data_IF_626223564053
#
_entry.id   IF_626223564053
#
_cell.length_a   1.000
_cell.length_b   1.000
_cell.length_c   1.000
_cell.angle_alpha   90.00
_cell.angle_beta   90.00
_cell.angle_gamma   90.00
#
_symmetry.space_group_name_H-M   'P 1'
#
loop_
_entity.id
_entity.type
_entity.pdbx_description
1 polymer ?
#
# COMPACT_ATOMS: atom_id res chain seq x y z
N UNK A 1 -31.79 -28.91 -6.91
CA UNK A 1 -31.51 -28.48 -5.39
C UNK A 1 -30.15 -27.59 -5.40
N UNK A 2 -30.24 -26.45 -5.49
CA UNK A 2 -29.08 -25.51 -5.12
C UNK A 2 -29.46 -25.22 -4.14
N UNK A 3 -27.90 -25.67 -3.62
CA UNK A 3 -28.21 -24.41 -2.01
C UNK A 3 -27.24 -23.46 -1.94
N UNK A 4 -28.39 -22.46 -2.09
CA UNK A 4 -27.07 -20.63 -1.78
C UNK A 4 -26.82 -21.28 -0.56
N UNK A 5 -25.30 -20.80 -0.19
CA UNK A 5 -24.64 -20.67 0.89
C UNK A 5 -24.91 -19.01 1.00
N UNK A 6 -25.59 -18.96 1.49
CA UNK A 6 -25.71 -17.21 2.42
C UNK A 6 -24.69 -17.05 3.70
N UNK A 7 -23.54 -16.27 2.54
CA UNK A 7 -22.09 -15.05 3.61
C UNK A 7 -22.56 -14.82 4.67
N UNK A 8 -22.68 -15.01 5.62
CA UNK A 8 -22.99 -14.06 6.69
C UNK A 8 -21.82 -13.03 7.46
N UNK A 9 -21.76 -12.05 6.11
CA UNK A 9 -21.19 -10.65 7.03
C UNK A 9 -21.20 -10.21 8.14
N UNK A 10 -20.44 -11.05 9.04
CA UNK A 10 -20.78 -10.43 10.80
C UNK A 10 -20.26 -8.83 10.84
N UNK A 11 -21.13 -7.99 10.61
CA UNK A 11 -20.85 -6.49 11.05
C UNK A 11 -21.16 -6.34 12.42
N UNK A 12 -19.62 -6.42 12.24
CA UNK A 12 -19.12 -5.95 14.14
C UNK A 12 -19.01 -4.46 13.84
N UNK A 13 -20.11 -3.91 14.69
CA UNK A 13 -20.34 -2.52 15.03
C UNK A 13 -19.00 -1.85 15.99
N UNK A 14 -18.13 -1.60 15.10
CA UNK A 14 -17.29 -1.03 15.99
C UNK A 14 -17.51 0.59 15.63
N UNK A 15 -18.30 0.94 17.25
CA UNK A 15 -18.37 2.35 17.37
C UNK A 15 -16.95 3.14 17.29
N UNK A 16 -16.27 3.74 16.31
CA UNK A 16 -15.13 4.52 16.49
C UNK A 16 -15.30 5.92 16.90
N UNK A 17 -15.70 6.23 18.25
CA UNK A 17 -15.04 7.12 18.84
C UNK A 17 -13.24 7.15 18.49
N UNK A 18 -13.40 8.12 17.57
CA UNK A 18 -11.91 8.47 17.10
C UNK A 18 -11.46 9.65 18.46
N UNK A 19 -11.25 8.90 19.31
CA UNK A 19 -10.42 10.11 20.74
C UNK A 19 -9.47 10.39 19.50
N UNK A 20 -8.60 11.36 19.94
CA UNK A 20 -7.47 12.40 19.23
C UNK A 20 -6.65 11.68 19.97
N UNK A 21 -6.01 10.26 18.62
CA UNK A 21 -4.04 9.77 19.72
C UNK A 21 -3.55 10.97 19.46
N UNK A 22 -2.61 10.81 20.60
CA UNK A 22 -1.72 11.23 20.36
C UNK A 22 -0.38 11.14 18.81
N UNK A 23 0.20 12.39 18.68
CA UNK A 23 0.40 11.86 17.11
C UNK A 23 1.63 10.52 16.70
N UNK A 24 2.51 10.33 17.93
CA UNK A 24 2.71 9.12 18.06
C UNK A 24 2.19 7.97 18.34
N UNK A 25 1.15 7.80 18.57
CA UNK A 25 0.44 6.82 17.85
C UNK A 25 -0.73 6.31 16.83
N UNK A 26 -0.30 7.72 15.60
CA UNK A 26 -0.78 7.72 14.22
C UNK A 26 -2.48 7.31 14.66
N UNK A 27 -2.74 6.70 13.68
CA UNK A 27 -4.12 6.86 13.33
C UNK A 27 -4.72 5.05 13.51
N UNK A 28 -3.99 4.21 14.17
CA UNK A 28 -4.78 3.04 14.63
C UNK A 28 -5.25 3.26 15.47
N UNK A 29 -6.71 2.93 15.85
CA UNK A 29 -7.52 2.68 16.87
C UNK A 29 -6.91 1.68 18.20
N UNK A 30 -6.15 2.25 19.40
CA UNK A 30 -5.46 1.53 20.02
C UNK A 30 -6.17 1.45 21.54
N UNK A 31 -6.06 0.09 21.67
CA UNK A 31 -6.50 -0.65 23.43
C UNK A 31 -5.41 -0.08 24.24
N UNK A 32 -5.59 0.12 25.42
CA UNK A 32 -4.55 0.75 26.68
C UNK A 32 -4.10 -0.78 27.66
N UNK A 33 -4.83 -1.48 27.50
CA UNK A 33 -4.97 -2.36 28.41
C UNK A 33 -4.84 -3.83 27.96
N UNK A 34 -4.08 -4.58 28.57
CA UNK A 34 -3.31 -5.48 27.87
C UNK A 34 -4.37 -6.91 28.36
N UNK A 35 -5.11 -6.76 29.27
CA UNK A 35 -6.26 -8.31 29.79
C UNK A 35 -6.72 -8.17 29.03
N UNK A 36 -7.57 -6.55 28.15
CA UNK A 36 -8.27 -6.27 27.59
C UNK A 36 -7.76 -7.03 26.07
N UNK A 37 -6.76 -6.40 25.42
CA UNK A 37 -6.21 -6.86 24.30
C UNK A 37 -6.41 -8.90 24.58
N UNK A 38 -5.69 -9.33 25.32
CA UNK A 38 -5.74 -10.65 25.37
C UNK A 38 -7.01 -11.25 25.58
N UNK A 39 -7.90 -10.81 25.86
CA UNK A 39 -9.84 -11.24 25.93
C UNK A 39 -10.32 -11.35 24.41
N UNK A 40 -9.72 -10.36 23.80
CA UNK A 40 -10.19 -9.75 22.61
C UNK A 40 -9.27 -10.66 21.64
N UNK A 41 -7.94 -11.01 21.75
CA UNK A 41 -7.17 -12.38 21.15
C UNK A 41 -7.84 -13.33 20.90
N UNK A 42 -8.14 -14.04 22.33
CA UNK A 42 -8.88 -15.58 22.27
C UNK A 42 -10.26 -15.22 21.51
N UNK A 43 -11.03 -14.35 21.28
CA UNK A 43 -12.20 -13.86 20.96
C UNK A 43 -12.50 -14.20 19.26
N UNK A 44 -11.60 -13.05 18.61
CA UNK A 44 -11.46 -12.99 17.86
C UNK A 44 -10.27 -13.87 16.60
N UNK A 45 -9.37 -15.00 17.14
CA UNK A 45 -8.16 -15.89 17.19
C UNK A 45 -7.31 -14.13 16.44
N UNK A 46 -6.88 -13.30 16.74
CA UNK A 46 -5.88 -12.50 16.54
C UNK A 46 -5.29 -12.91 17.32
N UNK A 47 -3.76 -12.21 16.58
CA UNK A 47 -2.00 -12.39 17.56
C UNK A 47 -2.35 -10.72 18.04
N UNK A 48 -1.79 -10.34 18.96
CA UNK A 48 -1.73 -8.99 19.50
C UNK A 48 -0.49 -7.85 19.24
N UNK A 49 -0.87 -6.90 18.08
CA UNK A 49 -0.01 -6.05 17.91
C UNK A 49 0.01 -4.78 19.04
N UNK A 50 1.63 -5.28 19.87
CA UNK A 50 2.07 -4.23 21.03
C UNK A 50 2.41 -3.50 20.41
N UNK A 51 2.66 -2.01 20.44
CA UNK A 51 3.11 -1.13 20.34
C UNK A 51 4.10 -0.48 21.74
N UNK A 52 5.07 -0.43 21.64
CA UNK A 52 5.96 0.11 23.28
C UNK A 52 6.43 1.94 22.48
N UNK A 53 5.86 2.57 23.03
CA UNK A 53 6.22 3.94 22.39
C UNK A 53 5.95 5.47 23.77
N UNK A 54 6.73 6.05 23.44
CA UNK A 54 7.29 7.41 24.43
C UNK A 54 6.30 8.17 23.94
N UNK A 55 5.28 8.63 25.00
CA UNK A 55 4.41 9.63 24.83
C UNK A 55 4.33 11.03 26.04
N UNK A 56 4.39 11.70 25.65
CA UNK A 56 4.65 12.57 24.39
C UNK A 56 6.08 11.92 23.87
N UNK A 57 6.65 11.85 22.55
CA UNK A 57 7.67 11.20 22.17
C UNK A 57 8.86 12.25 21.98
N UNK A 58 10.23 11.69 21.35
CA UNK A 58 10.85 11.91 20.36
C UNK A 58 9.92 12.32 18.63
N UNK A 59 11.54 12.85 18.42
CA UNK A 59 11.39 13.04 16.81
C UNK A 59 11.01 11.73 16.10
N UNK A 60 11.51 10.92 16.38
CA UNK A 60 11.64 9.29 16.16
C UNK A 60 9.95 8.66 15.86
N UNK A 61 9.55 9.24 17.13
CA UNK A 61 8.25 8.59 17.82
C UNK A 61 7.10 9.12 17.24
N UNK A 62 7.26 10.71 16.71
CA UNK A 62 6.20 11.95 16.10
C UNK A 62 5.88 11.13 14.19
N UNK A 63 7.41 11.19 14.16
CA UNK A 63 7.72 10.23 12.71
C UNK A 63 7.29 9.06 12.61
N UNK A 64 7.11 8.02 13.27
CA UNK A 64 6.83 6.85 13.02
C UNK A 64 5.04 6.49 13.58
N UNK A 65 4.63 7.86 14.46
CA UNK A 65 3.07 7.96 14.00
C UNK A 65 2.38 8.61 12.71
N UNK A 66 3.20 9.36 12.70
CA UNK A 66 3.21 10.56 10.90
C UNK A 66 3.01 9.85 9.76
N UNK A 67 4.09 9.03 9.88
CA UNK A 67 4.33 8.23 8.65
C UNK A 67 3.80 6.60 8.43
N UNK A 68 4.44 5.94 9.61
CA UNK A 68 4.30 4.59 9.56
C UNK A 68 2.54 4.15 10.00
N UNK A 69 2.24 4.50 11.43
CA UNK A 69 0.98 4.38 12.05
C UNK A 69 -0.21 5.16 11.51
N UNK A 70 0.28 5.82 10.31
CA UNK A 70 -0.90 6.70 9.94
C UNK A 70 -0.75 6.52 8.45
N UNK A 71 0.11 5.67 7.74
CA UNK A 71 -0.39 4.60 6.09
C UNK A 71 -1.48 4.00 6.31
N UNK A 72 -2.27 4.49 5.56
CA UNK A 72 -4.06 3.93 5.54
C UNK A 72 -3.83 2.45 5.39
N UNK A 73 -3.66 1.77 4.66
CA UNK A 73 -2.65 0.65 4.10
C UNK A 73 -2.27 -0.33 5.62
N UNK A 74 -1.58 0.28 5.96
CA UNK A 74 -0.89 -0.57 7.35
C UNK A 74 -1.69 0.01 8.39
N UNK A 75 -2.65 0.71 8.60
CA UNK A 75 -3.42 1.19 9.57
C UNK A 75 -4.82 0.04 9.30
N UNK A 76 -5.22 -0.05 8.01
CA UNK A 76 -6.39 -1.35 8.00
C UNK A 76 -5.83 -2.67 8.09
N UNK A 77 -4.19 -2.77 7.74
CA UNK A 77 -3.74 -4.12 8.00
C UNK A 77 -3.64 -4.57 9.74
N UNK A 78 -3.40 -3.20 10.35
CA UNK A 78 -3.26 -3.58 11.93
C UNK A 78 -4.29 -4.17 12.48
N UNK A 79 -5.71 -2.93 12.24
CA UNK A 79 -6.62 -3.37 12.81
C UNK A 79 -7.45 -4.96 12.14
N UNK A 80 -7.39 -4.70 11.23
CA UNK A 80 -8.24 -6.32 10.37
C UNK A 80 -7.30 -7.58 11.00
N UNK A 81 -5.74 -7.53 11.02
CA UNK A 81 -5.31 -8.76 11.28
C UNK A 81 -4.92 -8.67 12.49
N UNK A 82 -4.96 -8.07 13.59
CA UNK A 82 -4.15 -8.20 15.21
C UNK A 82 -5.27 -7.50 15.83
N UNK A 83 -4.98 -7.30 16.89
CA UNK A 83 -5.58 -6.62 18.40
C UNK A 83 -4.88 -5.36 18.53
N UNK A 84 -4.43 -3.74 18.00
CA UNK A 84 -3.68 -3.36 18.48
C UNK A 84 -3.48 -2.61 19.88
N UNK A 85 -2.74 -2.98 20.52
CA UNK A 85 -2.59 -2.66 21.62
C UNK A 85 -1.17 -1.46 22.30
N UNK A 86 -1.66 0.12 22.64
CA UNK A 86 -0.38 0.73 22.94
C UNK A 86 0.33 0.37 24.21
N UNK A 87 1.40 0.65 24.55
CA UNK A 87 1.79 0.53 25.92
C UNK A 87 3.04 1.80 25.99
N UNK A 88 2.36 2.70 27.05
CA UNK A 88 3.45 3.75 26.98
C UNK A 88 4.96 3.50 27.86
N UNK A 89 6.00 3.60 27.05
CA UNK A 89 7.07 2.93 27.70
C UNK A 89 7.78 4.60 28.78
N UNK A 90 6.93 5.24 29.34
CA UNK A 90 7.71 6.36 29.77
C UNK A 90 6.62 6.92 30.61
N UNK A 91 5.37 5.74 30.91
CA UNK A 91 4.78 5.83 32.16
C UNK A 91 4.80 4.78 33.17
N UNK A 92 3.93 5.46 34.18
CA UNK A 92 4.01 3.97 35.40
C UNK A 92 2.90 3.41 35.82
N UNK A 93 2.62 2.24 36.38
CA UNK A 93 1.17 1.93 36.46
C UNK A 93 1.47 0.53 35.70
N UNK A 94 -0.20 0.51 34.99
CA UNK A 94 -0.13 -0.76 33.92
C UNK A 94 0.41 -0.50 32.82
N UNK A 95 1.17 0.20 32.64
CA UNK A 95 2.14 0.25 31.21
C UNK A 95 3.28 -0.27 31.98
N UNK A 96 3.96 0.16 32.74
CA UNK A 96 4.85 -0.24 33.73
C UNK A 96 5.25 -1.98 34.05
N UNK A 97 4.34 -2.34 34.50
CA UNK A 97 3.66 -3.56 34.49
C UNK A 97 4.17 -4.51 33.26
N UNK A 98 3.80 -3.92 32.41
CA UNK A 98 3.65 -4.94 30.98
C UNK A 98 5.47 -4.58 30.49
N UNK A 99 6.01 -3.17 30.47
CA UNK A 99 7.20 -3.36 30.34
C UNK A 99 8.22 -3.98 31.02
N UNK A 100 8.16 -4.14 32.64
CA UNK A 100 8.08 -5.29 33.33
C UNK A 100 8.26 -6.74 33.05
N UNK A 101 7.01 -7.45 32.66
CA UNK A 101 6.56 -8.55 31.78
C UNK A 101 7.33 -9.02 30.39
N UNK A 102 7.68 -7.64 29.34
CA UNK A 102 8.09 -8.04 28.47
C UNK A 102 9.68 -7.71 28.63
N UNK A 103 10.31 -7.57 29.57
CA UNK A 103 11.53 -7.05 29.71
C UNK A 103 12.08 -5.97 28.79
N UNK A 104 10.62 -5.11 28.22
CA UNK A 104 11.28 -3.70 27.98
C UNK A 104 11.56 -2.91 28.47
N UNK A 105 12.96 -2.10 27.82
CA UNK A 105 13.41 -0.66 28.63
C UNK A 105 12.35 0.27 28.74
N UNK A 106 11.94 1.10 29.38
CA UNK A 106 11.56 3.00 29.24
C UNK A 106 12.36 3.54 28.51
N UNK A 107 11.81 4.55 28.15
CA UNK A 107 12.44 6.35 27.48
C UNK A 107 12.98 5.15 26.20
N UNK A 108 12.67 4.38 25.11
CA UNK A 108 13.10 3.82 23.93
C UNK A 108 12.42 4.44 23.23
N UNK A 109 13.17 4.42 21.91
CA UNK A 109 12.24 4.22 19.94
C UNK A 109 11.31 3.35 20.26
N UNK A 110 10.48 3.12 19.40
CA UNK A 110 9.41 2.62 19.35
C UNK A 110 10.12 1.29 18.85
N UNK A 111 9.00 0.42 19.71
CA UNK A 111 9.17 -1.04 19.33
C UNK A 111 8.11 -2.38 19.31
N UNK A 112 7.97 -2.77 18.33
CA UNK A 112 6.75 -3.26 18.07
C UNK A 112 6.72 -4.47 18.54
N UNK A 113 6.28 -5.73 18.78
CA UNK A 113 5.95 -7.28 19.10
C UNK A 113 4.05 -7.81 18.76
N UNK A 114 5.07 -8.66 18.45
CA UNK A 114 3.55 -9.26 17.99
C UNK A 114 3.14 -10.58 18.48
N UNK A 115 2.60 -10.90 19.39
CA UNK A 115 2.39 -11.74 20.55
C UNK A 115 1.12 -12.77 20.36
N UNK A 116 1.21 -13.75 20.74
CA UNK A 116 -0.29 -14.75 20.68
C UNK A 116 -1.43 -14.69 21.90
N UNK A 117 -2.56 -14.78 22.43
CA UNK A 117 -3.27 -14.90 23.28
C UNK A 117 -2.63 -15.25 24.67
N UNK A 118 -1.82 -15.90 24.73
CA UNK A 118 -1.21 -16.25 25.85
C UNK A 118 0.15 -15.45 26.11
N UNK A 119 0.29 -14.08 25.20
CA UNK A 119 1.11 -13.11 25.86
C UNK A 119 2.95 -13.49 25.02
N UNK A 120 2.81 -14.67 24.66
CA UNK A 120 4.17 -15.02 23.96
C UNK A 120 4.41 -14.65 22.31
N UNK A 121 5.68 -14.08 22.22
CA UNK A 121 6.04 -13.50 21.15
C UNK A 121 5.99 -14.37 20.23
N UNK A 122 5.41 -14.43 19.16
CA UNK A 122 5.47 -15.01 17.53
C UNK A 122 6.88 -14.80 16.74
N UNK A 123 7.40 -13.87 16.58
CA UNK A 123 8.50 -13.12 16.12
C UNK A 123 9.38 -12.63 17.28
N UNK A 124 10.70 -12.31 16.72
CA UNK A 124 11.57 -11.29 17.73
C UNK A 124 10.56 -9.88 17.57
N UNK A 125 11.21 -9.37 18.91
CA UNK A 125 10.52 -7.82 18.48
C UNK A 125 11.37 -6.60 17.39
N UNK A 126 10.01 -6.09 16.60
CA UNK A 126 11.10 -5.00 15.85
C UNK A 126 11.63 -4.17 16.51
N UNK A 127 12.76 -4.38 16.29
CA UNK A 127 12.98 -2.63 16.89
C UNK A 127 14.65 -2.42 16.25
N UNK A 128 14.60 -0.81 16.11
CA UNK A 128 15.36 -0.74 15.02
C UNK A 128 15.25 -0.08 12.96
N UNK A 129 14.02 -0.70 13.28
CA UNK A 129 13.63 -0.81 11.92
C UNK A 129 12.29 0.28 11.94
N UNK A 130 12.55 1.81 11.58
CA UNK A 130 11.37 2.76 11.52
C UNK A 130 10.49 2.60 10.51
N UNK A 131 10.92 1.92 9.90
CA UNK A 131 9.98 1.80 8.39
C UNK A 131 8.99 1.56 8.04
N UNK A 132 8.20 2.07 6.96
CA UNK A 132 6.86 1.20 6.64
C UNK A 132 7.37 0.28 5.69
N UNK A 133 8.28 -0.40 5.11
CA UNK A 133 8.41 -1.18 4.73
C UNK A 133 8.78 -2.03 5.81
N UNK A 134 9.41 -1.98 6.78
CA UNK A 134 10.08 -2.92 7.96
C UNK A 134 8.67 -3.39 8.64
N UNK A 135 7.72 -2.21 8.97
CA UNK A 135 6.75 -2.87 9.92
C UNK A 135 5.46 -3.95 8.95
N UNK A 136 5.68 -3.74 7.45
CA UNK A 136 4.94 -4.79 6.74
C UNK A 136 5.36 -5.39 6.51
N UNK A 137 6.36 -6.10 5.87
CA UNK A 137 7.17 -6.73 6.39
C UNK A 137 6.99 -7.56 7.72
N UNK A 138 7.24 -7.46 8.62
CA UNK A 138 6.60 -7.89 10.51
C UNK A 138 6.00 -8.38 10.05
N UNK A 139 4.42 -7.36 9.88
CA UNK A 139 3.43 -7.99 10.18
C UNK A 139 3.29 -9.25 8.77
N UNK A 140 3.72 -9.30 7.77
CA UNK A 140 3.62 -11.03 6.80
C UNK A 140 4.17 -11.68 7.47
N UNK A 141 5.42 -11.32 7.58
CA UNK A 141 6.24 -12.85 8.37
C UNK A 141 5.10 -13.23 9.74
N UNK A 142 4.69 -12.83 10.44
CA UNK A 142 3.67 -13.46 11.48
C UNK A 142 2.43 -13.98 10.68
N UNK A 143 1.57 -13.33 9.59
CA UNK A 143 0.74 -13.50 9.51
C UNK A 143 0.62 -15.19 8.59
N UNK A 144 2.39 -15.17 7.78
CA UNK A 144 2.88 -16.54 7.40
C UNK A 144 3.30 -17.30 8.68
N UNK A 145 3.71 -17.49 9.71
CA UNK A 145 4.37 -17.86 10.66
C UNK A 145 2.98 -19.01 11.86
N UNK A 146 1.46 -17.75 11.50
CA UNK A 146 0.30 -18.38 11.91
C UNK A 146 -0.50 -19.09 10.97
N UNK A 147 0.40 -19.64 9.31
CA UNK A 147 -0.50 -20.06 8.23
C UNK A 147 -1.56 -19.28 8.23
N UNK A 148 -1.99 -17.87 8.58
CA UNK A 148 -2.76 -16.86 7.91
C UNK A 148 -2.25 -16.37 6.32
N UNK A 149 -3.16 -16.70 5.60
CA UNK A 149 -3.19 -16.49 4.30
C UNK A 149 -2.95 -14.82 3.96
N UNK A 150 -2.08 -14.25 3.62
CA UNK A 150 -1.48 -12.80 3.26
C UNK A 150 -1.88 -12.26 2.33
N UNK A 151 -3.32 -11.27 2.58
CA UNK A 151 -3.63 -10.31 1.39
C UNK A 151 -2.52 -10.19 0.37
N UNK A 152 -3.31 -10.23 -0.52
CA UNK A 152 -2.17 -9.41 -1.82
C UNK A 152 -2.06 -7.93 -2.11
N UNK A 153 -2.80 -7.09 -1.71
CA UNK A 153 -3.24 -5.99 -1.36
C UNK A 153 -1.74 -5.50 -0.28
N UNK A 154 -1.73 -6.31 0.65
CA UNK A 154 -0.62 -6.11 1.45
C UNK A 154 0.79 -6.88 1.39
N UNK A 155 0.76 -7.55 0.32
CA UNK A 155 2.26 -8.22 -0.52
C UNK A 155 2.27 -6.99 -1.83
N UNK A 156 1.54 -6.34 -2.12
CA UNK A 156 1.72 -5.62 -3.26
C UNK A 156 2.27 -4.07 -2.51
N UNK A 157 2.11 -3.62 -1.37
CA UNK A 157 2.19 -2.77 -0.71
C UNK A 157 3.57 -2.79 -0.30
N UNK A 158 3.83 -4.48 0.38
CA UNK A 158 5.41 -4.38 1.03
C UNK A 158 6.85 -4.21 -0.34
N UNK A 159 5.91 -4.73 -1.34
CA UNK A 159 6.97 -4.49 -2.87
C UNK A 159 7.07 -2.66 -3.11
N UNK A 160 6.22 -2.39 -2.93
CA UNK A 160 5.77 -0.47 -3.38
C UNK A 160 6.77 -0.02 -2.43
N UNK A 161 6.71 -0.43 -1.18
CA UNK A 161 7.41 0.73 -0.11
C UNK A 161 8.90 0.22 0.18
N UNK A 162 8.92 -0.94 -0.55
CA UNK A 162 10.53 -1.41 -0.19
C UNK A 162 11.01 -1.29 -1.25
N UNK A 163 10.32 -0.67 -2.66
CA UNK A 163 10.93 -0.11 -3.74
C UNK A 163 11.05 1.42 -3.86
N UNK A 164 9.90 2.00 -3.28
CA UNK A 164 10.62 3.30 -2.65
C UNK A 164 11.55 3.33 -1.79
N UNK A 165 11.56 3.40 -1.09
CA UNK A 165 13.23 3.54 -0.36
C UNK A 165 13.83 3.18 -0.76
N UNK A 166 14.28 2.33 -1.71
CA UNK A 166 15.38 1.80 -2.32
C UNK A 166 15.59 3.16 -3.61
N UNK A 167 14.78 3.45 -3.89
CA UNK A 167 14.80 4.85 -5.01
C UNK A 167 14.01 3.78 -6.21
N UNK A 168 13.19 4.28 -6.96
CA UNK A 168 12.70 4.29 -8.76
C UNK A 168 13.53 4.69 -9.69
N UNK A 169 14.22 3.49 -10.37
CA UNK A 169 14.51 4.49 -11.82
C UNK A 169 13.03 4.32 -12.75
N UNK A 170 13.40 5.23 -13.79
CA UNK A 170 12.24 5.85 -14.67
C UNK A 170 13.24 5.75 -15.92
N UNK A 171 12.13 5.18 -16.87
CA UNK A 171 12.56 5.15 -18.39
C UNK A 171 11.05 5.27 -18.94
N UNK A 172 11.24 5.92 -20.50
CA UNK A 172 10.10 6.74 -21.29
C UNK A 172 9.72 5.62 -22.65
N UNK A 173 9.27 5.44 -22.81
CA UNK A 173 8.90 4.44 -23.92
C UNK A 173 7.65 5.21 -25.15
N UNK A 174 7.97 4.91 -26.13
CA UNK A 174 7.65 6.05 -27.12
C UNK A 174 6.41 4.06 -27.66
N UNK A 175 5.25 4.77 -28.54
CA UNK A 175 4.50 3.46 -28.97
C UNK A 175 2.93 4.36 -29.61
N UNK A 176 2.60 3.70 -30.10
CA UNK A 176 0.96 4.02 -30.86
C UNK A 176 0.38 3.91 -29.93
N UNK A 177 0.25 3.61 -28.86
CA UNK A 177 -1.40 4.30 -27.94
C UNK A 177 -1.07 3.71 -26.88
N UNK A 178 -0.76 4.59 -25.53
CA UNK A 178 -0.28 4.70 -24.39
C UNK A 178 -1.34 3.85 -23.16
N UNK A 179 -2.35 4.27 -24.06
CA UNK A 179 -3.37 3.69 -22.99
C UNK A 179 -2.96 1.84 -22.99
N UNK A 180 -2.95 1.55 -24.08
CA UNK A 180 -2.26 -0.11 -23.92
C UNK A 180 -1.21 -0.13 -23.34
N UNK A 181 -0.38 0.92 -23.97
CA UNK A 181 1.19 1.07 -23.07
C UNK A 181 0.83 1.08 -21.92
N UNK A 182 0.26 1.82 -21.04
CA UNK A 182 0.30 1.47 -19.89
C UNK A 182 -0.35 0.36 -19.21
N UNK A 183 -1.11 -0.50 -19.90
CA UNK A 183 -2.15 -2.14 -19.40
C UNK A 183 -0.74 -2.69 -19.24
N UNK A 184 -0.24 -2.82 -20.49
CA UNK A 184 0.63 -3.80 -20.88
C UNK A 184 2.14 -3.78 -20.42
N UNK A 185 2.74 -2.74 -20.15
CA UNK A 185 3.76 -1.89 -19.28
C UNK A 185 3.43 -2.60 -17.75
N UNK A 186 1.97 -2.07 -17.00
CA UNK A 186 1.82 -2.17 -15.61
C UNK A 186 1.83 -3.69 -15.11
N UNK A 187 1.63 -4.40 -16.23
CA UNK A 187 1.63 -5.85 -15.54
C UNK A 187 3.11 -6.66 -15.30
N UNK A 188 4.03 -5.90 -15.82
CA UNK A 188 5.23 -6.19 -15.65
C UNK A 188 5.30 -6.38 -13.73
N UNK A 189 6.35 -7.33 -13.01
CA UNK A 189 6.25 -7.51 -11.84
C UNK A 189 8.02 -6.43 -11.99
N UNK A 190 7.59 -5.50 -10.65
CA UNK A 190 8.75 -4.37 -10.30
C UNK A 190 8.53 -3.27 -10.86
N UNK A 191 7.60 -3.16 -12.03
CA UNK A 191 6.72 -1.71 -12.57
C UNK A 191 5.69 -1.08 -11.30
N UNK A 192 6.29 -0.09 -10.85
CA UNK A 192 4.94 0.62 -9.76
C UNK A 192 4.43 1.45 -10.17
N UNK A 193 4.78 2.53 -10.88
CA UNK A 193 4.59 3.44 -11.16
C UNK A 193 4.13 3.84 -12.65
N UNK A 194 3.50 4.16 -13.61
CA UNK A 194 3.01 4.57 -15.45
C UNK A 194 2.79 5.85 -15.38
N UNK A 195 3.06 6.71 -16.09
CA UNK A 195 2.48 7.99 -16.77
C UNK A 195 2.43 8.16 -17.89
N UNK A 196 1.29 7.77 -18.33
CA UNK A 196 0.52 8.49 -20.01
C UNK A 196 0.98 9.98 -20.23
N UNK A 197 1.31 9.94 -21.68
CA UNK A 197 1.37 11.66 -22.49
C UNK A 197 2.05 11.07 -23.54
N UNK A 198 2.63 12.57 -23.97
CA UNK A 198 3.55 13.14 -24.97
C UNK A 198 4.78 13.55 -25.09
N UNK A 199 5.31 13.00 -25.85
CA UNK A 199 7.13 13.49 -26.18
C UNK A 199 7.27 13.84 -27.53
N UNK A 200 7.48 15.33 -27.79
CA UNK A 200 8.05 15.34 -29.19
C UNK A 200 6.55 14.67 -30.28
N UNK A 201 5.24 15.04 -29.98
CA UNK A 201 4.47 14.04 -30.99
C UNK A 201 3.88 12.51 -30.73
N UNK A 202 4.78 12.21 -29.90
CA UNK A 202 4.81 10.37 -29.94
C UNK A 202 4.23 10.58 -28.75
N UNK A 203 2.94 9.47 -28.67
CA UNK A 203 2.30 8.84 -27.43
C UNK A 203 3.41 8.33 -26.73
N UNK A 204 3.83 8.42 -25.36
CA UNK A 204 4.45 7.81 -24.37
C UNK A 204 3.98 7.33 -22.92
N UNK A 205 5.04 6.66 -22.49
CA UNK A 205 4.84 6.14 -21.08
C UNK A 205 6.18 6.34 -20.36
N UNK A 206 6.42 7.15 -19.18
CA UNK A 206 7.03 6.86 -18.28
C UNK A 206 6.92 5.58 -17.37
N UNK A 207 7.67 5.09 -17.25
CA UNK A 207 7.76 3.71 -16.48
C UNK A 207 8.49 3.82 -15.25
N UNK A 208 8.33 3.69 -14.26
CA UNK A 208 9.04 3.74 -12.83
C UNK A 208 8.83 2.11 -12.50
N UNK A 209 10.07 1.72 -12.45
CA UNK A 209 10.48 0.30 -12.01
C UNK A 209 11.64 0.64 -10.67
N UNK A 210 11.89 -0.82 -9.41
CA UNK A 210 12.42 -1.47 -8.95
C UNK A 210 14.11 -1.54 -9.91
N UNK A 211 14.93 -1.88 -9.87
CA UNK A 211 16.01 -2.06 -10.91
C UNK A 211 16.28 -3.44 -9.87
N UNK A 212 16.23 -3.49 -8.76
CA UNK A 212 16.47 -5.08 -8.11
C UNK A 212 15.12 -6.33 -8.60
N UNK A 213 14.03 -5.71 -8.86
CA UNK A 213 13.14 -7.01 -9.60
C UNK A 213 12.82 -6.83 -11.07
N UNK A 214 13.26 -5.98 -11.81
CA UNK A 214 13.34 -6.09 -13.64
C UNK A 214 14.36 -4.78 -14.23
N UNK A 215 14.89 -5.53 -14.72
CA UNK A 215 15.90 -4.28 -15.30
C UNK A 215 15.57 -3.92 -16.88
N UNK A 216 15.76 -2.64 -17.18
CA UNK A 216 15.26 -2.01 -18.64
C UNK A 216 15.16 -2.26 -20.00
N UNK A 217 15.93 -3.48 -19.76
CA UNK A 217 16.49 -4.33 -20.78
C UNK A 217 14.96 -5.50 -20.82
N UNK A 218 14.49 -6.13 -20.12
CA UNK A 218 13.43 -6.66 -19.50
C UNK A 218 12.04 -6.01 -19.93
N UNK A 219 12.23 -5.07 -19.61
CA UNK A 219 10.84 -4.04 -19.85
C UNK A 219 10.73 -3.36 -21.25
N UNK A 220 11.83 -3.08 -22.09
CA UNK A 220 12.01 -3.20 -23.65
C UNK A 220 11.69 -4.20 -24.13
N UNK A 221 12.04 -5.40 -23.61
CA UNK A 221 11.59 -7.19 -24.65
C UNK A 221 10.23 -7.21 -24.09
N UNK A 222 9.79 -7.01 -22.79
CA UNK A 222 8.27 -6.84 -22.92
C UNK A 222 7.17 -6.33 -23.23
N UNK A 223 7.70 -4.68 -23.62
CA UNK A 223 7.20 -3.80 -24.32
C UNK A 223 6.88 -3.96 -25.94
N UNK A 224 7.96 -4.52 -26.40
CA UNK A 224 8.40 -4.98 -27.65
C UNK A 224 6.90 -5.53 -28.17
N UNK A 225 7.09 -6.81 -27.62
CA UNK A 225 5.99 -7.89 -27.92
C UNK A 225 4.36 -7.73 -28.15
N UNK A 226 4.52 -6.45 -27.63
CA UNK A 226 2.95 -5.91 -27.13
C UNK A 226 3.21 -4.36 -28.06
N UNK A 227 3.79 -4.00 -29.12
CA UNK A 227 3.69 -3.22 -29.58
C UNK A 227 3.96 -2.10 -28.57
N UNK A 228 4.21 -1.66 -27.27
CA UNK A 228 4.32 -0.42 -26.25
C UNK A 228 5.70 -0.15 -26.16
N UNK A 229 6.81 -0.46 -26.68
CA UNK A 229 8.09 -0.25 -26.96
C UNK A 229 8.69 0.22 -28.15
N UNK A 230 8.30 0.77 -29.29
CA UNK A 230 8.52 0.71 -30.52
C UNK A 230 9.69 1.86 -30.87
N UNK A 231 10.12 2.46 -29.92
CA UNK A 231 11.29 3.72 -29.20
C UNK A 231 11.11 3.50 -27.78
N UNK A 232 12.26 4.63 -27.44
CA UNK A 232 12.49 5.25 -26.28
C UNK A 232 13.16 6.18 -26.02
N UNK A 233 12.99 6.94 -25.17
CA UNK A 233 13.75 8.42 -24.76
C UNK A 233 14.95 7.94 -23.52
N UNK A 234 16.34 8.78 -23.90
CA UNK A 234 16.82 8.64 -23.06
C UNK A 234 17.43 9.71 -22.86
N UNK A 235 17.45 9.82 -21.17
CA UNK A 235 18.30 10.99 -20.14
C UNK A 235 19.87 11.25 -20.83
N UNK A 236 20.43 9.96 -20.88
CA UNK A 236 21.98 9.93 -20.60
C UNK A 236 22.48 8.84 -21.73
N UNK A 237 23.97 8.79 -21.88
CA UNK A 237 24.44 7.82 -22.67
C UNK A 237 24.46 6.79 -21.74
N UNK A 238 24.38 6.24 -20.79
CA UNK A 238 24.35 4.84 -20.46
C UNK A 238 22.58 4.39 -20.82
N UNK A 239 22.00 5.08 -20.27
CA UNK A 239 20.64 4.71 -20.87
C UNK A 239 20.15 4.59 -22.20
N UNK A 240 20.87 5.41 -23.33
CA UNK A 240 21.22 5.37 -24.44
C UNK A 240 21.85 3.85 -24.77
N UNK A 241 22.82 3.77 -24.22
CA UNK A 241 23.34 2.73 -24.75
C UNK A 241 23.18 1.45 -23.99
N UNK A 242 22.34 0.90 -23.31
CA UNK A 242 21.57 -0.06 -22.61
C UNK A 242 20.61 -0.28 -23.70
N UNK A 243 19.55 0.70 -24.32
CA UNK A 243 18.61 0.83 -25.24
C UNK A 243 18.70 0.20 -26.28
N UNK A 244 20.07 0.58 -26.76
CA UNK A 244 20.43 0.62 -27.93
C UNK A 244 20.62 -1.11 -28.20
N UNK A 245 20.71 -1.48 -27.24
CA UNK A 245 21.08 -3.47 -27.31
C UNK A 245 19.87 -4.21 -27.44
N UNK A 246 18.58 -3.24 -27.65
CA UNK A 246 16.90 -3.70 -27.93
C UNK A 246 16.69 -2.92 -28.80
N UNK A 247 16.33 -1.73 -29.15
CA UNK A 247 15.67 -0.48 -30.54
C UNK A 247 17.34 -0.55 -31.18
N UNK A 248 16.20 -0.31 -32.30
CA UNK A 248 17.51 0.05 -33.25
C UNK A 248 17.64 2.22 -32.74
N UNK A 249 18.82 2.10 -33.42
CA UNK A 249 19.38 3.44 -33.01
C UNK A 249 18.49 5.02 -33.60
N UNK A 250 17.74 4.58 -34.99
CA UNK A 250 16.74 5.27 -35.01
C UNK A 250 15.49 5.86 -34.26
N UNK A 251 15.06 4.63 -33.27
CA UNK A 251 13.87 4.62 -32.49
C UNK A 251 14.36 5.06 -30.91
N UNK A 252 15.56 5.68 -30.74
CA UNK A 252 16.20 5.96 -29.77
C UNK A 252 16.19 7.73 -29.82
N UNK A 253 15.41 8.70 -28.89
CA UNK A 253 15.56 9.82 -28.88
C UNK A 253 15.91 10.53 -27.60
N UNK A 254 16.48 11.66 -27.19
CA UNK A 254 16.79 12.84 -26.53
C UNK A 254 15.57 13.01 -25.75
N UNK A 255 15.59 13.17 -24.21
CA UNK A 255 14.71 13.25 -23.67
C UNK A 255 13.99 14.70 -24.06
N UNK A 256 12.21 14.90 -24.28
CA UNK A 256 11.92 16.04 -24.06
C UNK A 256 10.63 16.51 -23.63
N UNK A 257 10.25 17.68 -23.42
CA UNK A 257 9.38 18.34 -22.32
C UNK A 257 7.95 17.05 -22.67
N UNK A 258 8.02 16.80 -21.37
CA UNK A 258 6.31 15.76 -21.39
C UNK A 258 5.02 15.94 -21.34
N UNK A 259 4.09 16.31 -21.81
CA UNK A 259 3.22 16.51 -21.67
C UNK A 259 2.04 15.90 -21.34
N UNK A 260 1.43 15.20 -19.94
CA UNK A 260 0.76 14.26 -19.47
C UNK A 260 -0.77 13.68 -20.07
N UNK A 261 -1.12 12.72 -20.56
CA UNK A 261 -2.03 12.55 -20.97
C UNK A 261 -3.13 12.93 -19.57
N UNK A 262 -4.70 13.43 -20.23
CA UNK A 262 -6.24 13.63 -19.59
C UNK A 262 -6.81 12.67 -18.72
N UNK A 263 -6.58 11.04 -19.60
CA UNK A 263 -7.01 10.51 -19.01
C UNK A 263 -6.14 9.03 -18.60
N UNK A 264 -5.21 9.46 -17.31
CA UNK A 264 -4.25 8.48 -16.80
C UNK A 264 -5.18 7.27 -16.48
N UNK A 265 -4.44 5.86 -16.71
CA UNK A 265 -4.78 4.75 -16.63
C UNK A 265 -6.24 4.85 -17.32
N UNK A 266 -6.60 4.84 -17.97
CA UNK A 266 -7.61 4.84 -19.03
C UNK A 266 -8.50 3.83 -18.64
N UNK A 267 -8.33 2.89 -18.92
CA UNK A 267 -9.18 1.41 -18.02
C UNK A 267 -9.63 1.49 -16.93
N UNK A 268 -8.88 1.51 -16.04
CA UNK A 268 -9.52 2.14 -14.68
C UNK A 268 -10.75 3.49 -14.26
N UNK A 269 -10.30 4.36 -15.37
CA UNK A 269 -11.31 5.81 -15.39
C UNK A 269 -12.21 5.53 -16.21
N UNK A 270 -12.63 4.22 -16.86
CA UNK A 270 -13.78 3.52 -17.40
C UNK A 270 -14.90 2.87 -16.20
N UNK A 271 -13.84 2.90 -14.88
CA UNK A 271 -15.24 1.98 -14.43
C UNK A 271 -15.44 3.27 -13.21
N UNK A 272 -16.10 2.16 -12.31
CA UNK A 272 -16.43 2.69 -10.37
C UNK A 272 -15.13 2.47 -9.57
N UNK A 273 -13.94 2.03 -9.60
CA UNK A 273 -12.64 1.66 -9.33
C UNK A 273 -11.98 3.48 -9.18
N UNK A 274 -11.89 4.23 -10.01
CA UNK A 274 -11.24 5.26 -10.15
C UNK A 274 -11.20 6.21 -9.33
N UNK A 275 -12.59 5.91 -8.75
CA UNK A 275 -13.14 6.33 -7.04
C UNK A 275 -12.71 6.05 -6.18
N UNK A 276 -11.86 5.13 -5.97
CA UNK A 276 -11.12 4.65 -4.84
C UNK A 276 -10.01 4.85 -4.29
N UNK A 277 -10.01 5.49 -3.51
CA UNK A 277 -8.33 5.90 -2.77
C UNK A 277 -6.98 4.76 -3.16
N UNK A 278 -6.37 4.82 -3.47
CA UNK A 278 -5.48 3.72 -4.05
C UNK A 278 -4.19 4.26 -3.90
N UNK A 279 -2.77 3.13 -3.77
CA UNK A 279 -1.44 4.05 -4.15
C UNK A 279 -1.17 3.74 -5.73
N UNK A 280 -0.15 4.03 -6.18
CA UNK A 280 0.34 4.28 -7.30
C UNK A 280 0.55 2.78 -8.01
N UNK A 281 1.03 1.79 -7.23
CA UNK A 281 1.29 0.00 -7.68
C UNK A 281 -0.38 0.03 -7.74
N UNK A 282 -1.06 -0.21 -6.50
CA UNK A 282 -2.40 -0.79 -7.29
C UNK A 282 -2.80 0.33 -8.42
N UNK A 283 -3.07 1.16 -8.28
CA UNK A 283 -3.62 2.02 -9.84
C UNK A 283 -3.28 1.58 -11.25
N UNK A 284 -1.92 1.18 -10.98
CA UNK A 284 -0.78 0.59 -12.32
C UNK A 284 -1.68 -0.77 -12.37
N UNK A 285 -1.51 -1.84 -11.52
CA UNK A 285 -1.35 -3.52 -11.63
C UNK A 285 -3.48 -3.35 -11.48
N UNK A 286 -4.30 -2.51 -11.55
CA UNK A 286 -5.48 -3.00 -11.12
C UNK A 286 -6.25 -2.00 -12.63
N UNK A 287 -5.57 -0.80 -13.07
CA UNK A 287 -5.59 -0.44 -14.82
C UNK A 287 -5.43 -1.55 -15.49
N UNK A 288 -4.15 -2.34 -15.95
CA UNK A 288 -3.95 -3.68 -16.24
C UNK A 288 -4.83 -4.42 -16.15
N UNK A 289 -5.07 -5.00 -15.00
CA UNK A 289 -5.93 -6.05 -14.90
C UNK A 289 -7.80 -5.93 -15.49
N UNK A 290 -8.30 -4.41 -15.36
CA UNK A 290 -9.05 -3.92 -16.02
C UNK A 290 -9.21 -4.41 -17.36
N UNK A 291 -8.10 -3.52 -18.16
CA UNK A 291 -7.73 -4.11 -19.55
C UNK A 291 -7.78 -5.16 -19.86
N UNK A 292 -7.46 -6.36 -19.09
CA UNK A 292 -7.57 -7.87 -19.36
C UNK A 292 -9.39 -8.39 -18.98
N UNK A 293 -9.88 -7.63 -18.70
CA UNK A 293 -11.24 -7.66 -18.10
C UNK A 293 -11.40 -8.68 -16.93
N UNK A 294 -10.16 -8.47 -16.01
CA UNK A 294 -10.68 -9.52 -15.20
C UNK A 294 -10.59 -8.90 -13.70
N UNK A 295 -11.40 -9.05 -12.89
CA UNK A 295 -11.54 -8.54 -11.49
C UNK A 295 -10.33 -8.09 -10.51
N UNK A 296 -9.98 -6.85 -10.17
CA UNK A 296 -8.71 -6.64 -9.23
C UNK A 296 -8.95 -6.40 -7.82
N UNK A 297 -10.15 -6.89 -7.65
CA UNK A 297 -10.90 -6.76 -6.20
C UNK A 297 -9.60 -7.52 -5.13
N UNK A 298 -9.39 -8.76 -5.07
CA UNK A 298 -7.65 -9.11 -4.52
C UNK A 298 -6.84 -8.16 -4.57
N UNK A 299 -7.04 -6.71 -4.95
CA UNK A 299 -5.77 -6.21 -4.91
C UNK A 299 -5.93 -4.73 -4.30
N UNK A 300 -7.56 -4.86 -3.36
CA UNK A 300 -8.23 -4.18 -2.46
C UNK A 300 -8.01 -4.63 -1.13
N UNK A 301 -7.89 -3.63 -0.26
CA UNK A 301 -8.02 -3.83 1.22
C UNK A 301 -9.44 -3.86 1.28
N UNK A 302 -9.82 -4.25 2.36
CA UNK A 302 -11.08 -4.32 3.35
C UNK A 302 -11.80 -3.20 2.86
N UNK A 303 -11.12 -2.21 3.29
CA UNK A 303 -12.02 -0.96 3.58
C UNK A 303 -11.97 -0.13 2.26
N UNK A 304 -11.43 -0.71 0.59
CA UNK A 304 -11.13 0.09 -0.52
C UNK A 304 -12.44 -0.76 -0.85
N UNK A 305 -12.40 -2.32 -0.43
CA UNK A 305 -14.00 -2.94 -1.01
C UNK A 305 -15.33 -2.12 -0.56
N UNK A 306 -15.40 -1.96 0.80
CA UNK A 306 -16.35 -1.25 1.25
C UNK A 306 -16.87 0.07 0.90
N UNK A 307 -15.30 0.78 0.56
CA UNK A 307 -15.76 2.06 -0.07
C UNK A 307 -16.18 1.58 -2.01
N UNK A 308 -15.64 0.70 -2.53
CA UNK A 308 -16.42 -0.23 -3.73
C UNK A 308 -17.91 -0.01 -3.93
N UNK A 309 -18.22 -1.24 -2.74
CA UNK A 309 -19.49 -1.18 -2.37
C UNK A 309 -20.53 0.18 -2.23
N UNK A 310 -19.70 0.86 -1.37
CA UNK A 310 -20.66 2.10 -1.31
C UNK A 310 -21.26 3.04 -2.37
N UNK A 311 -19.75 3.51 -3.38
CA UNK A 311 -19.94 4.12 -4.89
C UNK A 311 -20.69 3.04 -5.46
N UNK A 312 -20.78 1.67 -5.90
CA UNK A 312 -21.94 0.94 -6.27
C UNK A 312 -23.10 1.46 -6.29
N UNK A 313 -23.45 1.70 -4.67
CA UNK A 313 -24.89 1.80 -4.13
C UNK A 313 -25.45 3.10 -4.36
N UNK A 314 -24.32 3.70 -4.03
CA UNK A 314 -25.10 5.56 -4.46
C UNK A 314 -24.73 6.46 -5.43
N UNK A 315 -23.89 5.38 -6.51
CA UNK A 315 -23.66 5.99 -7.83
C UNK A 315 -22.62 7.48 -8.11
N UNK A 316 -21.90 8.25 -6.80
CA UNK A 316 -21.38 8.73 -6.72
C UNK A 316 -20.46 9.59 -5.34
N UNK A 317 -18.99 9.48 -6.02
CA UNK A 317 -18.13 9.87 -4.93
C UNK A 317 -18.38 10.99 -4.01
N UNK A 318 -18.55 11.41 -2.82
CA UNK A 318 -18.35 12.48 -2.61
C UNK A 318 -16.81 13.12 -2.76
N UNK A 319 -16.06 12.59 -2.23
CA UNK A 319 -14.16 12.57 -2.57
C UNK A 319 -14.41 13.13 -4.22
N UNK A 320 -12.91 13.51 -4.67
CA UNK A 320 -12.34 13.45 -5.95
C UNK A 320 -11.71 12.27 -6.30
N UNK A 321 -11.45 11.75 -7.52
CA UNK A 321 -10.88 10.95 -7.70
C UNK A 321 -9.23 11.01 -7.59
N UNK A 322 -8.55 9.83 -7.60
CA UNK A 322 -7.81 9.64 -6.47
C UNK A 322 -6.62 8.91 -7.84
N UNK A 323 -6.76 9.14 -8.70
CA UNK A 323 -5.63 8.21 -9.86
C UNK A 323 -4.14 9.19 -10.04
N UNK A 324 -3.63 8.74 -9.53
CA UNK A 324 -2.08 9.07 -9.54
C UNK A 324 -2.15 10.32 -8.38
N UNK A 325 -2.85 10.38 -7.19
CA UNK A 325 -2.95 11.46 -6.43
C UNK A 325 -1.68 11.60 -5.53
N UNK A 326 -0.78 12.50 -5.55
CA UNK A 326 -0.19 12.36 -3.94
C UNK A 326 -0.62 12.56 -2.80
N UNK A 327 -2.04 13.01 -2.93
CA UNK A 327 -2.62 13.04 -1.22
C UNK A 327 -3.39 12.07 -1.31
N UNK A 328 -3.59 11.10 -2.14
CA UNK A 328 -4.23 9.66 -2.28
C UNK A 328 -4.39 8.78 -0.63
N UNK A 329 -3.64 9.00 0.05
CA UNK A 329 -3.69 8.58 1.68
C UNK A 329 -4.92 9.28 2.03
N UNK A 330 -4.58 11.51 2.44
CA UNK A 330 -5.48 12.20 2.13
C UNK A 330 -7.33 11.35 2.07
N UNK A 331 -7.13 11.29 1.13
CA UNK A 331 -8.55 10.53 0.07
C UNK A 331 -8.82 9.89 0.59
N UNK A 332 -8.50 8.99 0.95
CA UNK A 332 -8.38 7.41 1.80
C UNK A 332 -9.18 7.92 3.07
N UNK A 333 -8.77 8.47 3.82
CA UNK A 333 -9.24 8.59 4.93
C UNK A 333 -10.49 9.59 5.13
N UNK A 334 -10.59 10.75 4.07
CA UNK A 334 -11.89 11.34 4.08
C UNK A 334 -12.85 10.22 3.08
N UNK A 335 -12.66 9.32 2.34
CA UNK A 335 -13.55 8.46 1.33
C UNK A 335 -14.26 7.35 2.75
N UNK A 336 -13.10 7.23 3.92
CA UNK A 336 -13.23 6.21 4.56
C UNK A 336 -14.46 6.63 5.57
N UNK A 337 -14.05 7.73 6.00
CA UNK A 337 -14.93 8.68 6.83
C UNK A 337 -16.59 9.10 6.51
N UNK A 338 -16.74 8.92 4.90
CA UNK A 338 -17.95 9.39 4.15
C UNK A 338 -19.05 7.89 4.46
N UNK A 339 -18.10 7.01 3.94
CA UNK A 339 -18.33 5.28 3.88
C UNK A 339 -19.30 4.72 5.84
N UNK A 340 -18.49 5.06 7.02
CA UNK A 340 -18.56 5.19 8.01
C UNK A 340 -19.73 5.38 9.05
N UNK A 341 -19.92 7.11 7.96
CA UNK A 341 -21.14 7.78 8.29
C UNK A 341 -22.15 6.99 7.95
N UNK A 342 -22.49 6.00 6.97
CA UNK A 342 -23.98 5.85 6.05
C UNK A 342 -23.80 3.97 5.90
N UNK A 343 -22.91 3.48 6.84
CA UNK A 343 -22.85 2.09 7.08
C UNK A 343 -23.80 2.29 8.63
#
# INVERSE_FOLDING_TARGET
MFKFYTLYLAVVLSLSLHADNPEELGRVNWLRDLSEAQSLSKSQAKPIFILFQEIPGCLTCRNYGNIVLSHPLIVETIETYFVPLAIYNNRRGKDESVLKYYSEPSWNNPVVRIVNSDKSDILPRLNGNYTPSGLVKHMIACLKKINQDVPSYLLLLAKELTANERGLEKTTLSMFCFWTGEKELGKIDGVFKTEAGFMNHDEVVNVYYDPEIVELESILKEGQKTNCADGAYYQDKQEKDEASKILAANKLRPISRFKPDQEPKYYLTQTVYKDVPMSPAQAVKINALIGYSKSPDFLLSPRQLQMLEYLKKFGKATWASSIDDKQWQSKFYRAWEAVEKKV
#
